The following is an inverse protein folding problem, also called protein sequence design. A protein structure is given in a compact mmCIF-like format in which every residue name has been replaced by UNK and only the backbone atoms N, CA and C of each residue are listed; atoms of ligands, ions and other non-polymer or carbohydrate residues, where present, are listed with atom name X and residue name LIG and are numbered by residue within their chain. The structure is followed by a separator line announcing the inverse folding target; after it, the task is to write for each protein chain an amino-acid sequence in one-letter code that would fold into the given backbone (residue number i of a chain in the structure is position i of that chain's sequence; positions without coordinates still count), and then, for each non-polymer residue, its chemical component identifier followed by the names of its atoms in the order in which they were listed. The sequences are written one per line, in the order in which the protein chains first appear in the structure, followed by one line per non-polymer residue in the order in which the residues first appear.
data_IF_712443131584
#
_entry.id   IF_712443131584
#
_cell.length_a   1.000
_cell.length_b   1.000
_cell.length_c   1.000
_cell.angle_alpha   90.00
_cell.angle_beta   90.00
_cell.angle_gamma   90.00
#
_symmetry.space_group_name_H-M   'P 1'
#
loop_
_entity.id
_entity.type
_entity.pdbx_description
1 polymer ?
#
# COMPACT_ATOMS: atom_id res chain seq x y z
N UNK A 1 -28.74 40.65 -1.22
CA UNK A 1 -30.18 41.63 -1.27
C UNK A 1 -29.96 41.92 -3.05
N UNK A 2 -30.68 40.99 -3.76
CA UNK A 2 -31.98 41.23 -3.88
C UNK A 2 -32.20 40.50 -4.94
N UNK A 3 -32.74 38.84 -4.99
CA UNK A 3 -33.99 38.31 -5.32
C UNK A 3 -34.95 39.05 -5.58
N UNK A 4 -35.93 38.90 -6.38
CA UNK A 4 -36.85 38.93 -7.34
C UNK A 4 -36.14 39.35 -8.72
N UNK A 5 -36.13 39.21 -10.01
CA UNK A 5 -37.86 38.06 -10.75
C UNK A 5 -37.18 36.79 -11.34
N UNK A 6 -37.21 36.09 -11.20
CA UNK A 6 -38.53 35.10 -11.23
C UNK A 6 -39.23 35.50 -12.54
N UNK A 7 -38.78 34.55 -13.01
CA UNK A 7 -39.82 34.16 -14.70
C UNK A 7 -40.09 35.17 -15.82
N UNK A 8 -39.81 34.65 -16.54
CA UNK A 8 -40.32 34.61 -18.29
C UNK A 8 -39.35 34.03 -19.01
N UNK A 9 -39.49 32.75 -19.74
CA UNK A 9 -40.09 32.46 -20.65
C UNK A 9 -39.75 32.81 -21.67
N UNK A 10 -38.65 32.13 -22.56
CA UNK A 10 -38.65 32.39 -24.36
C UNK A 10 -37.23 31.66 -24.97
N UNK A 11 -37.53 30.26 -24.99
CA UNK A 11 -38.05 29.56 -26.54
C UNK A 11 -37.05 29.81 -27.11
N UNK A 12 -36.05 29.26 -27.60
CA UNK A 12 -35.93 28.64 -28.97
C UNK A 12 -33.90 27.89 -29.33
N UNK A 13 -33.78 27.03 -29.14
CA UNK A 13 -33.60 26.19 -30.61
C UNK A 13 -32.21 27.10 -31.09
N UNK A 14 -31.41 26.13 -30.51
CA UNK A 14 -29.93 25.49 -32.24
C UNK A 14 -29.80 24.10 -31.44
N UNK A 15 -30.05 23.17 -32.68
CA UNK A 15 -29.75 21.43 -32.22
C UNK A 15 -28.24 21.51 -32.56
N UNK A 16 -27.41 20.71 -32.29
CA UNK A 16 -26.74 20.10 -32.75
C UNK A 16 -25.93 19.24 -32.04
N UNK A 17 -25.94 17.73 -31.27
CA UNK A 17 -25.44 16.51 -31.63
C UNK A 17 -24.72 16.41 -29.61
N UNK A 18 -25.80 16.35 -29.38
CA UNK A 18 -25.18 15.95 -27.88
C UNK A 18 -25.12 14.39 -28.12
N UNK A 19 -24.60 13.35 -28.25
CA UNK A 19 -24.68 12.10 -27.68
C UNK A 19 -25.11 11.78 -26.36
N UNK A 20 -25.74 11.18 -25.87
CA UNK A 20 -26.41 10.77 -24.77
C UNK A 20 -25.03 10.01 -23.80
N UNK A 21 -24.53 10.69 -23.45
CA UNK A 21 -23.12 10.35 -22.10
C UNK A 21 -23.88 9.69 -21.50
N UNK A 22 -24.56 7.88 -21.24
CA UNK A 22 -25.18 7.35 -20.37
C UNK A 22 -24.27 7.24 -19.35
N UNK A 23 -24.14 8.55 -18.30
CA UNK A 23 -24.22 8.43 -16.88
C UNK A 23 -25.04 7.35 -16.57
N UNK A 24 -24.52 6.29 -16.55
CA UNK A 24 -25.15 5.06 -15.27
C UNK A 24 -24.90 5.48 -14.30
N UNK A 25 -25.44 5.87 -13.59
CA UNK A 25 -25.60 6.10 -12.30
C UNK A 25 -26.16 4.81 -11.00
N UNK A 26 -25.15 3.74 -10.35
CA UNK A 26 -25.09 2.47 -10.35
C UNK A 26 -26.19 2.80 -8.71
N UNK A 27 -27.09 2.54 -8.69
CA UNK A 27 -27.84 2.71 -7.43
C UNK A 27 -27.61 1.51 -7.00
N UNK A 28 -26.78 0.71 -6.35
CA UNK A 28 -26.97 -0.10 -5.09
C UNK A 28 -28.11 0.02 -4.42
N UNK A 29 -29.39 -0.45 -4.31
CA UNK A 29 -30.48 -0.44 -3.51
C UNK A 29 -30.34 -1.60 -3.02
N UNK A 30 -30.03 -1.63 -1.50
CA UNK A 30 -29.84 -2.50 -0.63
C UNK A 30 -31.67 -2.76 -0.42
N UNK A 31 -31.81 -4.15 -1.07
CA UNK A 31 -33.13 -4.65 -0.67
C UNK A 31 -32.60 -5.45 0.50
N UNK A 32 -33.12 -5.28 1.87
CA UNK A 32 -32.96 -6.37 2.90
C UNK A 32 -33.86 -7.20 3.43
N UNK A 33 -33.81 -8.26 2.11
CA UNK A 33 -34.63 -9.91 2.69
C UNK A 33 -33.71 -9.81 3.75
N UNK A 34 -34.25 -10.26 4.92
CA UNK A 34 -34.00 -11.13 6.06
C UNK A 34 -33.79 -12.51 5.92
N UNK A 35 -32.57 -13.06 5.05
CA UNK A 35 -32.09 -14.25 5.56
C UNK A 35 -31.56 -14.70 6.25
N UNK A 36 -31.22 -15.98 7.30
CA UNK A 36 -31.34 -16.01 8.79
C UNK A 36 -29.71 -16.20 9.00
N UNK A 37 -29.77 -15.61 10.08
CA UNK A 37 -28.53 -14.98 10.80
C UNK A 37 -27.28 -16.27 10.95
N UNK A 38 -26.64 -15.55 10.06
CA UNK A 38 -25.55 -15.84 9.74
C UNK A 38 -23.99 -15.44 10.61
N UNK A 39 -24.51 -15.03 11.24
CA UNK A 39 -23.88 -14.23 12.87
C UNK A 39 -22.78 -15.46 13.52
N UNK A 40 -23.55 -16.78 13.37
CA UNK A 40 -22.99 -17.96 14.06
C UNK A 40 -22.31 -19.08 13.41
N UNK A 41 -21.52 -18.63 12.10
CA UNK A 41 -20.52 -19.45 11.93
C UNK A 41 -19.09 -18.91 12.00
N UNK A 42 -19.15 -17.18 12.74
CA UNK A 42 -17.69 -17.01 12.97
C UNK A 42 -17.03 -17.24 14.33
N UNK A 43 -17.55 -18.57 15.08
CA UNK A 43 -16.73 -19.29 16.10
C UNK A 43 -16.76 -20.21 16.08
N UNK A 44 -16.02 -20.79 15.10
CA UNK A 44 -14.37 -21.67 15.12
C UNK A 44 -13.09 -20.70 15.21
N UNK A 45 -13.54 -19.98 16.69
CA UNK A 45 -12.29 -19.25 16.98
C UNK A 45 -10.79 -19.41 16.65
N UNK A 46 -10.30 -20.27 15.88
CA UNK A 46 -9.40 -20.23 15.27
C UNK A 46 -8.67 -18.77 15.52
N UNK A 47 -7.68 -18.66 15.95
CA UNK A 47 -6.45 -17.21 15.91
C UNK A 47 -5.60 -17.36 14.35
N UNK A 48 -6.61 -15.98 13.30
CA UNK A 48 -6.31 -16.65 12.07
C UNK A 48 -4.88 -15.57 12.00
N UNK A 49 -3.91 -16.27 12.07
CA UNK A 49 -2.21 -15.82 12.41
C UNK A 49 -1.66 -16.89 11.18
N UNK A 50 -0.66 -16.27 10.61
CA UNK A 50 0.20 -16.89 9.66
C UNK A 50 0.61 -18.00 9.56
N UNK A 51 1.31 -18.55 11.23
CA UNK A 51 1.49 -19.61 11.84
C UNK A 51 0.63 -20.96 11.19
N UNK A 52 -0.93 -20.45 11.73
CA UNK A 52 -1.48 -21.81 10.90
C UNK A 52 -2.10 -21.58 9.58
N UNK A 53 -2.22 -19.63 9.59
CA UNK A 53 -3.20 -19.78 7.93
C UNK A 53 -2.41 -19.21 7.28
N UNK A 54 -0.96 -19.13 6.51
CA UNK A 54 -0.08 -18.73 5.75
C UNK A 54 -0.52 -17.62 4.69
N UNK A 55 -1.83 -18.25 3.62
CA UNK A 55 -2.25 -17.14 2.87
C UNK A 55 -3.03 -16.04 3.62
N UNK A 56 -2.74 -15.58 4.73
CA UNK A 56 -3.14 -14.29 5.35
C UNK A 56 -2.01 -13.24 5.26
N UNK A 57 -1.02 -13.53 5.20
CA UNK A 57 0.32 -12.81 4.70
C UNK A 57 0.27 -12.01 2.91
N UNK A 58 -0.53 -12.55 2.16
CA UNK A 58 -0.58 -12.77 0.78
C UNK A 58 -2.07 -11.34 0.57
N UNK A 59 -2.58 -10.77 1.83
CA UNK A 59 -3.61 -10.02 1.27
C UNK A 59 -3.09 -8.58 1.22
N UNK A 60 -3.74 -7.72 1.04
CA UNK A 60 -3.38 -6.32 0.08
C UNK A 60 -3.73 -5.54 1.78
N UNK A 61 -2.67 -4.88 2.01
CA UNK A 61 -2.12 -4.03 3.37
C UNK A 61 -1.24 -4.65 4.24
N UNK A 62 -0.97 -6.21 4.07
CA UNK A 62 0.04 -6.65 5.10
C UNK A 62 1.50 -6.05 4.39
N UNK A 63 2.34 -6.43 5.62
CA UNK A 63 4.02 -5.45 5.49
C UNK A 63 4.52 -6.38 4.71
N UNK A 64 4.05 -8.20 4.26
CA UNK A 64 5.07 -9.11 3.42
C UNK A 64 4.37 -9.79 2.96
N UNK A 65 4.67 -11.00 2.72
CA UNK A 65 4.68 -12.57 2.29
C UNK A 65 5.23 -13.42 3.03
N UNK A 66 5.87 -12.85 4.05
CA UNK A 66 6.99 -13.93 5.05
C UNK A 66 5.86 -13.90 6.38
N UNK A 67 6.00 -15.16 6.89
CA UNK A 67 5.20 -15.60 8.63
C UNK A 67 6.17 -15.56 9.30
N UNK A 68 6.54 -14.78 10.20
CA UNK A 68 7.26 -14.81 11.54
C UNK A 68 6.73 -14.69 12.40
N UNK A 69 6.81 -15.68 13.07
CA UNK A 69 6.03 -15.70 14.90
C UNK A 69 4.84 -14.99 14.91
N UNK A 70 3.80 -15.62 13.80
CA UNK A 70 2.48 -14.97 13.71
C UNK A 70 2.33 -13.80 13.47
N UNK A 71 3.35 -12.97 12.95
CA UNK A 71 3.74 -11.40 12.18
C UNK A 71 3.58 -11.97 10.71
N UNK A 72 3.06 -11.26 9.55
CA UNK A 72 3.52 -11.10 8.09
C UNK A 72 4.67 -9.91 8.45
N UNK A 73 5.74 -10.53 7.70
CA UNK A 73 6.95 -9.31 7.30
C UNK A 73 7.60 -9.71 6.05
N UNK A 74 8.29 -8.59 5.56
CA UNK A 74 8.59 -8.59 4.15
C UNK A 74 10.61 -9.15 4.39
N UNK A 75 10.75 -10.50 4.27
CA UNK A 75 12.23 -10.82 4.60
C UNK A 75 12.94 -9.86 3.95
N UNK A 76 12.86 -9.58 2.67
CA UNK A 76 13.26 -8.50 1.14
C UNK A 76 13.79 -7.22 1.82
N UNK A 77 12.72 -6.87 2.75
CA UNK A 77 13.12 -5.26 3.54
C UNK A 77 13.27 -4.78 4.90
N UNK A 78 12.71 -6.01 5.75
CA UNK A 78 12.22 -5.57 7.20
C UNK A 78 13.64 -5.70 7.29
N UNK A 79 14.44 -4.78 8.36
CA UNK A 79 15.10 -4.66 8.96
C UNK A 79 15.46 -5.22 10.31
N UNK A 80 14.12 -5.79 10.79
CA UNK A 80 14.36 -6.80 11.80
C UNK A 80 14.58 -8.19 11.53
N UNK A 81 14.10 -8.25 10.26
CA UNK A 81 13.96 -10.07 9.59
C UNK A 81 14.61 -10.39 8.32
N UNK A 82 15.78 -9.51 8.07
CA UNK A 82 16.54 -9.35 6.83
C UNK A 82 16.91 -10.64 6.31
N UNK A 83 16.34 -11.23 5.10
CA UNK A 83 16.49 -12.77 4.41
C UNK A 83 15.85 -13.88 5.25
N UNK A 84 15.79 -13.57 6.98
CA UNK A 84 15.23 -15.01 7.85
C UNK A 84 14.52 -13.57 8.94
N UNK A 85 13.43 -14.38 9.07
CA UNK A 85 12.80 -14.24 10.41
C UNK A 85 13.98 -14.15 12.12
N UNK A 86 13.78 -12.95 12.44
CA UNK A 86 14.56 -12.56 13.96
C UNK A 86 16.04 -12.05 13.30
N UNK A 87 16.15 -12.29 12.02
CA UNK A 87 17.94 -11.68 11.36
C UNK A 87 17.43 -10.47 11.55
N UNK A 88 18.13 -9.53 12.55
CA UNK A 88 18.54 -7.58 12.70
C UNK A 88 19.87 -7.54 11.78
N UNK A 89 19.42 -6.53 11.21
CA UNK A 89 20.44 -5.94 10.40
C UNK A 89 21.04 -4.78 11.50
N UNK A 90 22.58 -4.61 11.71
CA UNK A 90 23.04 -4.08 12.57
C UNK A 90 23.13 -2.44 12.61
N UNK A 91 23.35 -1.76 13.16
CA UNK A 91 22.80 0.17 12.99
C UNK A 91 23.91 0.65 12.04
N UNK A 92 23.18 1.32 11.00
CA UNK A 92 24.30 1.96 9.81
C UNK A 92 24.06 0.99 8.66
N UNK A 93 22.96 -0.43 9.02
CA UNK A 93 22.83 -1.02 7.75
C UNK A 93 20.76 -1.04 7.49
N UNK A 94 20.97 -1.71 5.94
CA UNK A 94 19.30 -1.73 5.52
C UNK A 94 19.29 -2.91 5.08
N UNK A 95 17.65 -3.60 5.25
CA UNK A 95 17.83 -4.79 4.62
C UNK A 95 17.65 -4.39 3.07
N UNK A 96 18.62 -5.01 2.57
CA UNK A 96 18.44 -4.89 0.41
C UNK A 96 18.36 -6.23 -0.12
N UNK A 97 17.01 -6.25 -0.23
CA UNK A 97 16.85 -7.76 -0.84
C UNK A 97 17.25 -8.86 0.01
N UNK A 98 16.91 -9.25 1.14
CA UNK A 98 17.13 -9.94 1.43
C UNK A 98 18.80 -10.19 2.92
N UNK A 99 19.49 -9.23 2.27
CA UNK A 99 21.12 -8.83 2.92
C UNK A 99 21.01 -7.70 3.62
N UNK A 100 21.52 -7.62 4.81
CA UNK A 100 21.88 -6.67 5.50
C UNK A 100 23.00 -5.75 4.64
N UNK A 101 22.78 -4.51 4.05
CA UNK A 101 23.37 -3.53 3.42
C UNK A 101 23.93 -2.31 4.04
N UNK A 102 25.77 -2.25 4.41
CA UNK A 102 25.93 -1.04 4.92
C UNK A 102 25.20 0.20 4.49
N UNK A 103 24.54 0.89 4.37
CA UNK A 103 24.02 2.49 4.01
C UNK A 103 24.89 3.42 4.20
N UNK A 104 25.92 3.24 5.36
CA UNK A 104 26.47 4.56 5.77
C UNK A 104 28.13 4.91 4.77
N UNK A 105 28.02 3.43 4.35
CA UNK A 105 29.50 3.38 3.75
C UNK A 105 29.79 3.03 2.04
N UNK A 106 28.52 2.52 1.83
CA UNK A 106 28.66 1.18 0.56
C UNK A 106 28.03 2.66 -0.34
N UNK A 107 29.02 3.04 -1.50
CA UNK A 107 28.67 3.81 -2.59
C UNK A 107 27.52 3.51 -3.43
N UNK A 108 27.44 1.90 -3.11
CA UNK A 108 26.19 1.58 -4.05
C UNK A 108 25.06 1.75 -3.32
N UNK A 109 24.69 1.60 -2.10
CA UNK A 109 23.64 1.52 -1.27
C UNK A 109 24.07 2.76 -0.22
N UNK A 110 24.52 3.90 -0.99
CA UNK A 110 24.10 5.27 0.24
C UNK A 110 22.96 5.61 0.69
N UNK A 111 22.90 5.65 2.09
CA UNK A 111 21.47 6.21 2.19
C UNK A 111 20.37 4.92 2.19
N UNK A 112 20.67 4.48 1.54
CA UNK A 112 19.60 3.20 1.10
C UNK A 112 19.72 2.20 -0.02
N UNK A 113 18.81 1.27 -0.16
CA UNK A 113 19.03 0.10 -1.15
C UNK A 113 18.74 0.43 -2.06
N UNK A 114 19.99 0.33 -2.92
CA UNK A 114 20.65 0.71 -4.51
C UNK A 114 20.57 2.07 -4.59
N UNK A 115 21.04 3.24 -3.93
CA UNK A 115 21.42 4.43 -4.07
C UNK A 115 22.39 4.39 -4.08
N UNK A 116 23.02 4.69 -5.70
CA UNK A 116 24.78 4.33 -6.04
C UNK A 116 24.90 5.96 -6.19
N UNK A 117 26.33 6.31 -5.23
CA UNK A 117 26.60 7.68 -5.79
C UNK A 117 27.41 7.68 -6.83
N UNK A 118 27.49 9.19 -7.49
CA UNK A 118 28.19 9.36 -9.00
C UNK A 118 29.79 8.47 -8.60
N UNK A 119 30.15 7.89 -10.09
CA UNK A 119 31.38 7.89 -10.20
C UNK A 119 32.45 8.64 -9.67
N UNK A 120 33.21 8.39 -9.07
CA UNK A 120 34.45 9.26 -8.08
C UNK A 120 33.83 9.67 -6.66
N UNK A 121 32.92 9.17 -6.40
CA UNK A 121 32.00 10.31 -5.05
C UNK A 121 32.11 8.96 -4.35
N UNK A 122 32.35 9.35 -2.84
CA UNK A 122 32.47 8.20 -1.84
C UNK A 122 31.17 8.39 -0.66
N UNK A 123 30.11 7.34 -0.22
CA UNK A 123 29.57 7.74 0.54
C UNK A 123 30.49 7.86 1.91
N UNK A 124 29.92 8.71 2.43
CA UNK A 124 29.98 9.17 4.18
C UNK A 124 29.14 9.28 5.35
N UNK A 125 28.80 8.50 6.30
CA UNK A 125 27.58 8.77 7.24
C UNK A 125 25.75 8.56 6.18
N UNK A 126 25.71 7.98 5.36
CA UNK A 126 24.62 8.05 4.05
C UNK A 126 24.07 8.81 3.24
N UNK A 127 25.62 9.59 3.02
CA UNK A 127 25.20 11.08 1.89
C UNK A 127 26.35 10.88 0.85
N UNK A 128 25.89 10.38 -0.47
CA UNK A 128 27.11 10.78 -1.47
C UNK A 128 28.08 12.66 -1.22
N UNK A 129 29.46 12.11 -1.35
CA UNK A 129 30.15 13.02 -0.84
C UNK A 129 30.16 13.96 -2.58
N UNK A 130 30.59 15.20 -2.43
CA UNK A 130 30.99 15.82 -3.82
C UNK A 130 32.73 15.93 -3.50
N UNK A 131 33.11 14.59 -4.41
CA UNK A 131 34.25 14.46 -4.53
C UNK A 131 34.61 14.74 -6.04
#
# INVERSE_FOLDING_TARGET
MRFFFVVACAMALTTSLALPVSFAESDERSTAAAAPSLLSRYHARGSMTCDNVPRVCRANGIPGPDCCKKQCVNVMTDNQNCGQCGKKCRFGQACCGGSCVNVMYDPKNCGGCNKRCKKGSFCQYGMCSYA
#
